data_IF_745204371114
#
_entry.id   IF_745204371114
#
_cell.length_a   1.000
_cell.length_b   1.000
_cell.length_c   1.000
_cell.angle_alpha   90.00
_cell.angle_beta   90.00
_cell.angle_gamma   90.00
#
_symmetry.space_group_name_H-M   'P 1'
#
loop_
_entity.id
_entity.type
_entity.pdbx_description
1 polymer ?
#
# COMPACT_ATOMS: atom_id res chain seq x y z
N UNK A 1 2.44 -11.25 -3.58
CA UNK A 1 3.28 -9.84 -3.93
C UNK A 1 4.35 -10.25 -3.34
N UNK A 2 5.34 -11.04 -4.77
CA UNK A 2 7.00 -10.70 -4.02
C UNK A 2 7.62 -9.80 -4.20
N UNK A 3 8.82 -9.65 -3.14
CA UNK A 3 9.24 -9.00 -1.81
C UNK A 3 9.73 -7.55 -3.03
N UNK A 4 9.56 -7.57 -4.30
CA UNK A 4 10.45 -6.69 -5.21
C UNK A 4 9.57 -6.01 -6.24
N UNK A 5 8.54 -6.01 -5.93
CA UNK A 5 7.11 -5.62 -7.04
C UNK A 5 6.61 -4.48 -6.24
N UNK A 6 6.38 -3.12 -6.93
CA UNK A 6 5.67 -1.99 -6.38
C UNK A 6 4.52 -2.17 -7.00
N UNK A 7 3.18 -1.91 -5.84
CA UNK A 7 1.73 -1.49 -7.12
C UNK A 7 1.07 -1.01 -6.15
N UNK A 8 0.05 -0.76 -6.85
CA UNK A 8 -1.34 -0.30 -6.44
C UNK A 8 -2.40 -0.56 -6.60
N UNK A 9 -3.31 -0.80 -5.11
CA UNK A 9 -4.65 -1.52 -5.34
C UNK A 9 -5.17 -0.43 -5.72
N UNK A 10 -6.22 -0.12 -6.57
CA UNK A 10 -7.50 0.78 -6.55
C UNK A 10 -8.27 -0.33 -7.42
N UNK A 11 -9.93 0.39 -6.47
CA UNK A 11 -11.48 0.29 -6.95
C UNK A 11 -11.85 0.63 -8.44
N UNK A 12 -11.32 -0.30 -9.14
CA UNK A 12 -11.65 0.43 -10.67
C UNK A 12 -13.39 0.91 -10.98
N UNK A 13 -14.39 1.01 -10.31
CA UNK A 13 -15.68 1.12 -9.99
C UNK A 13 -15.78 2.15 -8.71
N UNK A 14 -16.27 3.11 -9.09
CA UNK A 14 -16.16 4.45 -8.00
C UNK A 14 -17.20 4.06 -7.46
N UNK A 15 -18.43 3.11 -8.10
CA UNK A 15 -19.76 3.05 -7.15
C UNK A 15 -20.02 1.87 -6.25
N UNK A 16 -19.52 0.73 -6.49
CA UNK A 16 -19.00 -0.42 -5.74
C UNK A 16 -18.22 -0.56 -5.27
N UNK A 17 -18.41 -1.34 -4.15
CA UNK A 17 -17.20 -1.81 -2.90
C UNK A 17 -16.52 -3.03 -3.47
N UNK A 18 -14.84 -2.99 -3.55
CA UNK A 18 -14.22 -4.24 -3.74
C UNK A 18 -13.90 -4.62 -1.72
N UNK A 19 -13.82 -5.86 -1.95
CA UNK A 19 -13.37 -6.46 -0.70
C UNK A 19 -11.83 -7.75 -0.98
N UNK A 20 -11.25 -7.58 -0.78
CA UNK A 20 -9.80 -8.40 -0.78
C UNK A 20 -9.25 -8.93 0.79
N UNK A 21 -8.88 -9.69 0.77
CA UNK A 21 -8.56 -10.62 2.27
C UNK A 21 -6.60 -10.47 1.65
N UNK A 22 -5.85 -10.34 2.80
CA UNK A 22 -4.56 -10.41 2.08
C UNK A 22 -3.93 -10.95 3.19
N UNK A 23 -2.64 -11.96 3.27
CA UNK A 23 -2.55 -12.97 4.50
C UNK A 23 -0.35 -12.52 4.16
N UNK A 24 -0.40 -12.47 5.36
CA UNK A 24 1.21 -12.50 5.17
C UNK A 24 1.90 -13.41 6.37
N UNK A 25 2.87 -13.86 6.00
CA UNK A 25 3.44 -15.25 6.18
C UNK A 25 3.86 -14.81 8.33
N UNK A 26 3.81 -13.01 8.49
CA UNK A 26 4.58 -13.06 9.54
C UNK A 26 3.69 -10.95 10.21
N UNK A 27 3.97 -10.90 11.41
CA UNK A 27 3.67 -9.51 11.17
C UNK A 27 4.08 -8.22 10.49
N UNK A 28 3.21 -7.19 10.15
CA UNK A 28 3.87 -6.70 9.27
C UNK A 28 3.93 -4.80 10.16
N UNK A 29 4.74 -5.07 10.63
CA UNK A 29 5.50 -3.57 10.98
C UNK A 29 5.55 -2.30 10.45
N UNK A 30 6.39 -2.63 9.11
CA UNK A 30 6.61 -1.45 8.67
C UNK A 30 6.37 -1.51 7.22
N UNK A 31 5.98 -0.87 6.02
CA UNK A 31 6.35 -0.60 4.66
C UNK A 31 6.72 0.54 4.27
N UNK A 32 7.75 0.68 2.54
CA UNK A 32 7.59 1.84 2.51
C UNK A 32 6.52 2.13 1.15
N UNK A 33 6.36 3.44 1.18
CA UNK A 33 5.15 4.11 0.73
C UNK A 33 5.60 5.27 -0.07
N UNK A 34 5.40 5.05 -1.82
CA UNK A 34 5.43 5.70 -2.33
C UNK A 34 4.95 7.30 -2.74
N UNK A 35 5.13 8.06 -2.45
CA UNK A 35 4.32 9.33 -2.68
C UNK A 35 4.83 10.07 -4.25
N UNK A 36 3.27 10.70 -4.51
CA UNK A 36 3.49 11.85 -5.99
C UNK A 36 4.21 13.15 -5.63
N UNK A 37 5.46 13.66 -5.89
CA UNK A 37 5.88 15.11 -5.77
C UNK A 37 5.59 15.66 -6.64
N UNK A 38 5.48 17.12 -6.43
CA UNK A 38 5.07 18.33 -7.58
C UNK A 38 5.46 18.50 -8.82
N UNK A 39 6.94 17.64 -8.76
CA UNK A 39 8.03 17.64 -10.10
C UNK A 39 7.80 16.40 -10.85
N UNK A 40 7.06 15.66 -10.70
CA UNK A 40 6.49 14.07 -11.44
C UNK A 40 7.23 13.15 -10.80
N UNK A 41 7.86 13.78 -10.11
CA UNK A 41 9.00 11.82 -9.44
C UNK A 41 7.98 11.60 -7.75
N UNK A 42 8.51 10.12 -7.54
CA UNK A 42 8.24 9.75 -6.26
C UNK A 42 8.92 9.74 -5.43
N UNK A 43 9.05 10.57 -4.04
CA UNK A 43 8.90 10.32 -3.05
C UNK A 43 8.81 8.64 -1.80
N UNK A 44 10.27 8.32 -1.75
CA UNK A 44 10.31 6.85 -0.93
C UNK A 44 10.27 7.14 0.79
N UNK A 45 9.59 6.74 1.34
CA UNK A 45 8.99 6.92 2.84
C UNK A 45 8.45 5.84 3.41
N UNK A 46 9.37 5.61 4.63
CA UNK A 46 9.46 4.70 5.47
C UNK A 46 7.82 4.60 6.72
N UNK A 47 7.22 4.04 6.56
CA UNK A 47 5.52 4.21 7.25
C UNK A 47 5.54 2.96 8.32
N UNK A 48 5.66 3.21 9.65
CA UNK A 48 4.93 2.37 10.97
C UNK A 48 3.28 1.98 9.94
N UNK A 49 3.22 0.77 10.68
CA UNK A 49 1.69 -0.03 10.40
C UNK A 49 1.25 -0.22 11.49
N UNK A 50 -0.17 -0.20 11.85
CA UNK A 50 -0.55 -0.33 13.38
C UNK A 50 -2.43 -0.75 13.64
N UNK A 51 -2.59 -1.60 14.25
CA UNK A 51 -3.53 -1.49 14.20
C UNK A 51 -4.98 -0.35 14.91
N UNK A 52 -6.09 -0.33 14.21
CA UNK A 52 -7.00 1.02 14.78
C UNK A 52 -7.71 -0.15 16.02
N UNK A 53 -8.19 0.82 17.38
CA UNK A 53 -8.82 0.14 17.78
C UNK A 53 -10.76 0.33 17.34
#
# INVERSE_FOLDING_TARGET
>A
IPPYEYHVLANAHADRKAVTLHVYGGEMERCNVYEPGDDGWWTRRARSLAYNN
#
